data_IF_933962648222
#
_entry.id   IF_933962648222
#
_cell.length_a   1.000
_cell.length_b   1.000
_cell.length_c   1.000
_cell.angle_alpha   90.00
_cell.angle_beta   90.00
_cell.angle_gamma   90.00
#
_symmetry.space_group_name_H-M   'P 1'
#
loop_
_entity.id
_entity.type
_entity.pdbx_description
1 polymer ?
#
# COMPACT_ATOMS: atom_id res chain seq x y z
N UNK A 1 10.34 -0.33 13.25
CA UNK A 1 9.85 0.59 12.19
C UNK A 1 9.04 1.61 12.82
N UNK A 2 9.53 2.83 12.73
CA UNK A 2 8.34 3.91 13.54
C UNK A 2 7.36 3.85 12.60
N UNK A 3 6.18 4.11 12.98
CA UNK A 3 4.80 4.47 12.16
C UNK A 3 5.18 5.57 11.66
N UNK A 4 4.40 5.36 10.30
CA UNK A 4 4.77 6.44 9.46
C UNK A 4 4.00 7.98 10.00
N UNK A 5 4.16 9.28 9.98
CA UNK A 5 3.30 10.25 10.09
C UNK A 5 2.13 10.03 9.26
N UNK A 6 0.97 10.42 10.05
CA UNK A 6 -0.73 10.03 9.44
C UNK A 6 -0.63 11.04 8.30
N UNK A 7 -0.49 12.30 7.97
CA UNK A 7 -0.46 12.66 6.27
C UNK A 7 -0.08 11.90 5.34
N UNK A 8 0.87 10.76 5.49
CA UNK A 8 1.49 9.89 4.54
C UNK A 8 0.78 8.63 4.06
N UNK A 9 -0.50 8.74 5.02
CA UNK A 9 -0.91 7.80 5.29
C UNK A 9 -2.40 7.59 3.96
N UNK A 10 -2.58 6.97 3.24
CA UNK A 10 -3.86 6.94 2.11
C UNK A 10 -4.50 5.47 2.17
N UNK A 11 -5.81 5.81 1.75
CA UNK A 11 -7.08 4.61 1.79
C UNK A 11 -6.87 3.81 0.71
N UNK A 12 -7.24 2.49 0.92
CA UNK A 12 -7.18 1.35 0.31
C UNK A 12 -6.84 1.98 -1.59
N UNK A 13 -8.35 2.92 -1.87
CA UNK A 13 -8.27 3.07 -2.51
C UNK A 13 -7.22 3.85 -3.73
N UNK A 14 -7.13 4.69 -2.87
CA UNK A 14 -5.93 6.03 -3.22
C UNK A 14 -4.10 4.96 -3.73
N UNK A 15 -4.69 4.03 -2.58
CA UNK A 15 -3.24 3.15 -2.95
C UNK A 15 -3.16 2.11 -3.36
N UNK A 16 -3.87 1.80 -4.20
CA UNK A 16 -4.29 1.02 -5.28
C UNK A 16 -4.79 1.97 -6.84
N UNK A 17 -4.75 2.89 -6.71
CA UNK A 17 -4.74 4.10 -7.83
C UNK A 17 -3.18 4.30 -7.95
N UNK A 18 -2.53 4.55 -6.99
CA UNK A 18 -1.30 5.29 -6.88
C UNK A 18 -0.25 3.93 -7.71
N UNK A 19 -0.43 2.34 -7.24
CA UNK A 19 -0.09 1.77 -7.90
C UNK A 19 -0.18 0.87 -9.17
N UNK A 20 -1.21 1.22 -9.60
CA UNK A 20 -2.04 0.98 -11.25
C UNK A 20 -2.88 -0.16 -10.57
N UNK A 21 -3.36 -1.07 -10.12
CA UNK A 21 -3.90 -2.12 -9.59
C UNK A 21 -4.93 -1.81 -8.61
N UNK A 22 -5.88 -3.10 -9.09
CA UNK A 22 -7.27 -3.30 -8.28
C UNK A 22 -6.99 -3.26 -6.40
N UNK A 23 -8.00 -2.81 -5.98
CA UNK A 23 -8.26 -2.71 -4.63
C UNK A 23 -8.06 -4.23 -4.17
N UNK A 24 -8.74 -5.02 -4.50
CA UNK A 24 -8.43 -6.47 -4.36
C UNK A 24 -7.06 -7.03 -4.20
N UNK A 25 -6.45 -6.63 -5.22
CA UNK A 25 -4.60 -6.94 -5.64
C UNK A 25 -3.95 -6.21 -4.04
N UNK A 26 -4.56 -5.27 -3.76
CA UNK A 26 -3.72 -4.22 -2.52
C UNK A 26 -3.67 -5.50 -1.33
N UNK A 27 -5.53 -5.74 -1.38
CA UNK A 27 -6.03 -6.87 0.02
C UNK A 27 -4.88 -7.84 -0.34
N UNK A 28 -4.78 -8.67 -1.25
CA UNK A 28 -3.82 -9.64 -1.61
C UNK A 28 -2.48 -9.45 -1.22
N UNK A 29 -1.90 -8.56 -1.27
CA UNK A 29 -0.52 -8.05 -0.75
C UNK A 29 -0.38 -8.03 0.33
N UNK A 30 -1.28 -7.58 1.14
CA UNK A 30 -1.52 -7.44 2.64
C UNK A 30 -1.58 -8.87 3.12
N UNK A 31 -2.20 -9.98 2.99
CA UNK A 31 -2.41 -10.77 3.44
C UNK A 31 -1.34 -11.84 2.75
N UNK A 32 -0.92 -11.43 2.20
CA UNK A 32 0.78 -11.97 1.58
C UNK A 32 2.36 -11.31 2.54
N UNK A 33 1.57 -10.47 3.13
CA UNK A 33 2.89 -9.62 4.07
C UNK A 33 3.82 -8.97 2.75
N UNK A 34 3.13 -8.41 1.40
CA UNK A 34 4.18 -7.66 0.50
C UNK A 34 4.30 -6.37 0.70
N UNK A 35 2.75 -5.93 1.31
CA UNK A 35 3.12 -4.13 2.09
C UNK A 35 2.08 -4.02 3.36
N UNK A 36 2.61 -3.32 3.94
CA UNK A 36 2.23 -3.03 5.56
C UNK A 36 0.64 -1.93 5.26
N UNK A 37 -0.22 -2.80 6.12
CA UNK A 37 -1.46 -2.68 6.64
C UNK A 37 -1.12 -1.63 7.57
N UNK A 38 -1.27 -0.14 7.87
CA UNK A 38 -1.70 0.45 9.08
C UNK A 38 -2.74 0.53 9.46
N UNK A 39 -3.17 1.13 11.09
CA UNK A 39 -4.71 1.41 10.85
C UNK A 39 -5.19 0.83 12.26
N UNK A 40 -6.14 0.89 12.94
CA UNK A 40 -6.61 0.05 14.35
C UNK A 40 -7.56 -0.62 13.81
N UNK A 41 -7.46 -1.95 14.56
CA UNK A 41 -8.48 -3.06 14.48
C UNK A 41 -9.91 -2.03 14.38
N UNK A 42 -10.94 -2.65 13.40
CA UNK A 42 -11.93 -1.93 13.19
C UNK A 42 -11.51 -0.68 12.31
N UNK A 43 -10.72 -0.14 12.15
CA UNK A 43 -10.59 1.29 11.04
C UNK A 43 -10.46 0.85 10.02
N UNK A 44 -10.63 2.01 8.76
CA UNK A 44 -10.21 1.93 7.44
C UNK A 44 -8.38 1.64 7.24
N UNK A 45 -8.15 0.59 6.22
CA UNK A 45 -6.67 0.39 5.73
C UNK A 45 -6.07 1.78 5.37
N UNK A 46 -5.33 1.84 6.26
CA UNK A 46 -4.64 2.68 5.74
C UNK A 46 -2.97 1.99 5.00
N UNK A 47 -2.18 2.99 4.17
CA UNK A 47 -1.15 2.61 3.54
C UNK A 47 -0.28 3.57 3.20
N UNK A 48 0.69 3.43 3.33
CA UNK A 48 1.98 4.49 3.36
C UNK A 48 2.99 4.52 1.73
N UNK A 49 2.60 6.17 1.37
CA UNK A 49 3.06 6.23 0.13
C UNK A 49 4.51 5.93 -0.39
N UNK A 50 5.16 6.11 0.52
CA UNK A 50 6.91 5.68 0.45
C UNK A 50 6.69 4.01 0.07
N UNK A 51 6.27 3.63 0.67
CA UNK A 51 6.39 1.90 0.35
C UNK A 51 5.35 1.72 -0.85
N UNK A 52 4.43 2.36 -1.26
CA UNK A 52 3.25 2.29 -2.57
C UNK A 52 4.45 2.96 -3.63
N UNK A 53 5.19 4.01 -3.58
CA UNK A 53 6.44 4.02 -4.33
C UNK A 53 7.20 2.70 -4.74
N UNK A 54 7.99 2.67 -3.50
CA UNK A 54 9.05 1.59 -3.88
C UNK A 54 8.37 0.35 -4.38
N UNK A 55 6.71 0.12 -4.13
CA UNK A 55 6.25 -1.06 -4.95
C UNK A 55 6.50 -0.94 -6.54
N UNK A 56 5.52 0.72 -6.46
CA UNK A 56 5.58 0.82 -8.35
C UNK A 56 6.87 0.87 -9.19
N UNK A 57 8.00 0.44 -8.23
CA UNK A 57 9.14 1.16 -8.80
C UNK A 57 9.65 -0.24 -9.18
N UNK A 58 9.54 -1.22 -8.03
CA UNK A 58 9.70 -2.40 -8.49
C UNK A 58 8.90 -3.39 -9.44
N UNK A 59 8.18 -2.80 -9.29
CA UNK A 59 6.81 -3.63 -10.65
C UNK A 59 7.33 -3.44 -11.77
N UNK A 60 7.79 -2.16 -12.23
CA UNK A 60 7.83 -1.11 -13.15
C UNK A 60 9.57 -1.68 -13.89
N UNK A 61 10.32 -2.17 -13.22
CA UNK A 61 11.83 -2.97 -13.22
C UNK A 61 11.46 -4.27 -13.64
N UNK A 62 10.21 -5.09 -12.91
CA UNK A 62 9.94 -6.59 -13.47
C UNK A 62 9.44 -6.39 -14.73
N UNK A 63 8.57 -5.48 -15.45
CA UNK A 63 8.09 -5.13 -16.94
C UNK A 63 9.11 -5.60 -18.21
N UNK A 64 8.94 -6.80 -18.66
CA UNK A 64 10.02 -6.92 -19.88
C UNK A 64 10.09 -5.74 -20.77
#
# INVERSE_FOLDING_TARGET
MTKPPRHRLVPTRVAALAVGVSEATIRKWVSRGKITRYGAPNCRSEFDIEELQEIALRRRSEAP
#
